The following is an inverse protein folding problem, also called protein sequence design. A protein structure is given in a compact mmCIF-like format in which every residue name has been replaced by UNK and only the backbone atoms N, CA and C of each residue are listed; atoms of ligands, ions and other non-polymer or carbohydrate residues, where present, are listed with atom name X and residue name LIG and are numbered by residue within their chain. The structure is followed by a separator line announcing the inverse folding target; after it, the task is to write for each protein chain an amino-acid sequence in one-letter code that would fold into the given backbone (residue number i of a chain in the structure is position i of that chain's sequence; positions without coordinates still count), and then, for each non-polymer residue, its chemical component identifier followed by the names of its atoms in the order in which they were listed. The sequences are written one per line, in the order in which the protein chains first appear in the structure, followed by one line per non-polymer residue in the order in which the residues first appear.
data_IF_721273702643
#
_entry.id   IF_721273702643
#
_cell.length_a   1.000
_cell.length_b   1.000
_cell.length_c   1.000
_cell.angle_alpha   90.00
_cell.angle_beta   90.00
_cell.angle_gamma   90.00
#
_symmetry.space_group_name_H-M   'P 1'
#
loop_
_entity.id
_entity.type
_entity.pdbx_description
1 polymer ?
#
# COMPACT_ATOMS: atom_id res chain seq x y z
N UNK A 1 0.03 -26.19 -12.12
CA UNK A 1 -0.06 -25.53 -12.15
C UNK A 1 0.02 -24.31 -11.57
N UNK A 2 0.79 -23.35 -12.18
CA UNK A 2 1.38 -22.42 -11.22
C UNK A 2 1.21 -21.20 -11.55
N UNK A 3 1.18 -19.71 -10.81
CA UNK A 3 0.21 -18.89 -10.99
C UNK A 3 1.40 -17.27 -10.64
N UNK A 4 1.59 -16.84 -11.18
CA UNK A 4 2.39 -15.43 -11.00
C UNK A 4 1.42 -14.42 -11.10
N UNK A 5 1.55 -13.14 -10.39
CA UNK A 5 0.88 -11.67 -10.16
C UNK A 5 2.06 -11.24 -10.58
N UNK A 6 2.51 -10.12 -11.50
CA UNK A 6 3.68 -9.13 -11.51
C UNK A 6 2.56 -8.10 -11.44
N UNK A 7 2.21 -7.50 -10.21
CA UNK A 7 1.86 -6.52 -9.98
C UNK A 7 3.20 -4.56 -10.21
N UNK A 8 2.65 -4.22 -11.29
CA UNK A 8 3.51 -2.79 -11.51
C UNK A 8 2.82 -1.65 -10.86
N UNK A 9 3.15 -1.46 -9.60
CA UNK A 9 2.58 -0.41 -8.73
C UNK A 9 2.57 1.15 -9.64
N UNK A 10 1.15 1.57 -10.15
CA UNK A 10 1.15 2.87 -10.73
C UNK A 10 2.00 3.15 -11.96
N UNK A 11 1.62 2.06 -12.92
CA UNK A 11 2.74 1.94 -13.83
C UNK A 11 1.80 2.64 -15.15
N UNK A 12 0.38 2.45 -15.05
CA UNK A 12 0.16 3.10 -16.28
C UNK A 12 0.13 4.82 -16.24
N UNK A 13 -0.26 5.70 -16.96
CA UNK A 13 -0.09 6.84 -17.56
C UNK A 13 -0.87 7.89 -18.23
N UNK A 14 -0.84 9.01 -18.04
CA UNK A 14 -1.07 9.82 -18.81
C UNK A 14 -0.32 10.44 -20.37
N UNK A 15 -0.52 11.01 -21.15
CA UNK A 15 0.54 11.60 -22.01
C UNK A 15 1.32 12.18 -21.47
N UNK A 16 2.97 12.65 -21.30
CA UNK A 16 3.74 13.24 -20.79
C UNK A 16 4.42 14.15 -22.02
N UNK A 17 4.07 15.65 -21.35
CA UNK A 17 5.17 16.40 -22.55
C UNK A 17 5.95 16.08 -22.43
N UNK A 18 7.04 15.95 -21.47
CA UNK A 18 9.04 15.82 -21.56
C UNK A 18 9.06 13.98 -22.18
N UNK A 19 7.90 13.17 -22.48
CA UNK A 19 7.81 12.04 -22.80
C UNK A 19 8.29 12.45 -24.59
N UNK A 20 7.75 13.44 -25.00
CA UNK A 20 7.02 13.70 -26.66
C UNK A 20 5.33 13.66 -26.35
N UNK A 21 4.91 13.54 -25.49
CA UNK A 21 3.17 12.77 -25.50
C UNK A 21 2.78 11.93 -25.69
N UNK A 22 3.94 11.10 -25.00
CA UNK A 22 3.50 9.31 -24.78
C UNK A 22 3.84 9.30 -23.46
N UNK A 23 3.19 8.17 -23.09
CA UNK A 23 2.85 7.31 -21.61
C UNK A 23 4.63 6.71 -21.47
N UNK A 24 4.70 6.93 -20.26
CA UNK A 24 5.94 6.22 -19.45
C UNK A 24 6.16 4.65 -20.40
N UNK A 25 4.87 3.66 -20.72
CA UNK A 25 4.70 2.71 -21.20
C UNK A 25 5.47 2.52 -22.39
N UNK A 26 4.67 3.42 -23.07
CA UNK A 26 4.90 3.49 -24.64
C UNK A 26 6.24 4.14 -25.29
N UNK A 27 7.14 4.77 -23.98
CA UNK A 27 8.84 4.99 -24.26
C UNK A 27 9.70 3.79 -23.66
N UNK A 28 9.12 3.27 -22.51
CA UNK A 28 9.83 2.02 -21.99
C UNK A 28 10.28 0.87 -23.06
N UNK A 29 11.59 0.65 -23.23
CA UNK A 29 12.36 -0.70 -23.40
C UNK A 29 11.67 -1.59 -23.00
N UNK A 30 10.66 -2.78 -23.04
CA UNK A 30 10.28 -4.23 -22.67
C UNK A 30 10.45 -4.99 -23.56
N UNK A 31 11.04 -5.54 -23.68
CA UNK A 31 10.96 -6.28 -24.82
C UNK A 31 10.58 -7.86 -24.05
N UNK A 32 10.98 -8.32 -23.31
CA UNK A 32 10.19 -9.49 -22.23
C UNK A 32 8.88 -9.58 -21.67
N UNK A 33 8.54 -8.06 -21.81
CA UNK A 33 6.78 -7.78 -21.21
C UNK A 33 6.06 -7.68 -22.72
N UNK A 34 6.60 -7.05 -23.47
CA UNK A 34 6.44 -7.39 -24.92
C UNK A 34 5.85 -8.14 -25.91
N UNK A 35 6.85 -9.64 -25.63
CA UNK A 35 7.09 -10.96 -26.17
C UNK A 35 5.82 -11.36 -25.28
N UNK A 36 5.81 -11.55 -23.76
CA UNK A 36 4.25 -12.04 -23.21
C UNK A 36 3.05 -11.45 -24.11
N UNK A 37 2.65 -10.06 -24.21
CA UNK A 37 1.67 -9.56 -24.66
C UNK A 37 1.61 -9.92 -26.10
N UNK A 38 2.44 -10.36 -26.57
CA UNK A 38 2.23 -11.16 -28.00
C UNK A 38 1.66 -12.13 -28.04
N UNK A 39 1.57 -13.03 -27.29
CA UNK A 39 1.26 -14.52 -26.45
C UNK A 39 0.48 -14.51 -25.61
N UNK A 40 -0.29 -13.29 -25.13
CA UNK A 40 -1.10 -13.44 -23.58
C UNK A 40 -2.83 -12.74 -24.48
N UNK A 41 -3.56 -12.94 -23.53
CA UNK A 41 -5.00 -11.94 -23.47
C UNK A 41 -4.66 -10.76 -22.99
N UNK A 42 -4.87 -9.54 -24.04
CA UNK A 42 -4.92 -8.26 -23.56
C UNK A 42 -5.80 -7.13 -23.62
N UNK A 43 -5.57 -6.80 -22.29
CA UNK A 43 -7.20 -5.92 -22.02
C UNK A 43 -7.05 -4.69 -21.50
N UNK A 44 -8.05 -4.13 -20.97
CA UNK A 44 -7.96 -2.96 -19.85
C UNK A 44 -8.89 -3.95 -18.78
N UNK A 45 -8.53 -3.46 -17.42
CA UNK A 45 -9.47 -3.89 -16.16
C UNK A 45 -9.90 -2.46 -14.93
N UNK A 46 -10.59 -2.60 -14.81
CA UNK A 46 -11.37 -1.48 -13.73
C UNK A 46 -11.10 -2.33 -11.99
N UNK A 47 -10.02 -1.57 -11.88
CA UNK A 47 -9.19 -2.27 -10.15
C UNK A 47 -9.95 -1.06 -9.12
N UNK A 48 -10.19 -0.02 -9.74
CA UNK A 48 -10.18 1.27 -8.49
C UNK A 48 -12.33 1.15 -9.08
N UNK A 49 -12.90 0.52 -7.65
CA UNK A 49 -14.29 0.40 -8.24
C UNK A 49 -15.21 1.98 -7.70
N UNK A 50 -16.25 2.19 -8.81
CA UNK A 50 -16.84 3.37 -8.87
C UNK A 50 -17.16 3.75 -7.41
N UNK A 51 -16.66 5.04 -7.18
CA UNK A 51 -17.22 5.62 -5.85
C UNK A 51 -16.16 5.41 -4.87
N UNK A 52 -15.12 4.56 -4.84
CA UNK A 52 -13.92 4.46 -4.26
C UNK A 52 -12.35 5.75 -4.26
N UNK A 53 -12.39 6.39 -3.72
CA UNK A 53 -10.97 6.88 -3.60
C UNK A 53 -9.80 5.97 -4.05
N UNK A 54 -9.29 6.75 -5.26
CA UNK A 54 -8.26 5.54 -6.12
C UNK A 54 -6.83 5.56 -5.03
N UNK A 55 -6.26 4.28 -4.92
CA UNK A 55 -5.08 3.65 -3.53
C UNK A 55 -5.01 2.42 -3.78
N UNK A 56 -3.63 2.14 -3.58
CA UNK A 56 -3.19 0.63 -3.93
C UNK A 56 -3.85 -0.29 -2.70
N UNK A 57 -4.92 0.21 -1.45
CA UNK A 57 -5.47 -0.34 -0.99
C UNK A 57 -6.59 -1.05 -1.93
N UNK A 58 -7.43 -0.34 -2.17
CA UNK A 58 -8.62 -0.60 -3.16
C UNK A 58 -8.30 -1.59 -4.39
N UNK A 59 -7.59 -1.09 -4.97
CA UNK A 59 -6.76 -1.21 -6.22
C UNK A 59 -6.53 -2.72 -6.14
N UNK A 60 -5.84 -3.26 -5.07
CA UNK A 60 -4.63 -4.68 -5.05
C UNK A 60 -5.80 -5.25 -3.93
N UNK A 61 -6.53 -5.09 -3.26
CA UNK A 61 -8.21 -5.98 -3.13
C UNK A 61 -8.37 -6.41 -3.94
N UNK A 62 -9.43 -5.75 -4.94
CA UNK A 62 -9.57 -5.65 -6.37
C UNK A 62 -8.96 -7.19 -7.28
N UNK A 63 -7.30 -6.46 -7.17
CA UNK A 63 -7.00 -7.50 -8.31
C UNK A 63 -7.15 -9.03 -7.37
N UNK A 64 -6.83 -8.99 -5.90
CA UNK A 64 -7.10 -10.62 -4.95
C UNK A 64 -8.21 -10.88 -5.16
N UNK A 65 -9.10 -10.73 -5.83
CA UNK A 65 -10.78 -10.65 -5.84
C UNK A 65 -11.50 -10.22 -4.98
N UNK A 66 -10.97 -9.40 -4.21
CA UNK A 66 -12.30 -8.77 -3.14
C UNK A 66 -12.72 -8.12 -3.85
N UNK A 67 -14.24 -7.91 -3.00
CA UNK A 67 -14.61 -6.87 -3.45
C UNK A 67 -14.29 -5.47 -2.50
N UNK A 68 -13.69 -4.28 -2.68
CA UNK A 68 -13.47 -3.26 -2.35
C UNK A 68 -14.37 -2.88 -1.39
N UNK A 69 -15.97 -2.42 -1.58
CA UNK A 69 -16.96 -1.89 -1.37
C UNK A 69 -17.34 -2.74 0.13
N UNK A 70 -17.17 -3.89 -0.26
CA UNK A 70 -17.55 -4.67 1.21
C UNK A 70 -16.41 -5.30 2.54
N UNK A 71 -15.28 -5.03 2.07
CA UNK A 71 -13.97 -5.55 2.55
C UNK A 71 -13.24 -4.37 3.14
N UNK A 72 -13.18 -3.54 2.39
CA UNK A 72 -12.17 -1.85 2.87
C UNK A 72 -12.37 -1.17 4.11
N UNK A 73 -11.93 -1.07 5.11
CA UNK A 73 -12.61 -0.81 6.43
C UNK A 73 -11.59 0.08 6.78
N UNK A 74 -10.51 1.07 5.67
CA UNK A 74 -9.87 1.80 6.33
C UNK A 74 -8.02 1.22 6.19
N UNK A 75 -7.14 2.22 6.40
CA UNK A 75 -5.80 1.75 6.20
C UNK A 75 -5.35 1.15 7.10
N UNK A 76 -5.40 1.72 8.68
CA UNK A 76 -5.26 1.22 9.57
C UNK A 76 -4.88 -0.49 10.00
N UNK A 77 -6.10 -0.69 10.31
CA UNK A 77 -6.03 -2.01 10.51
C UNK A 77 -5.13 -3.31 9.27
N UNK A 78 -5.03 -2.68 7.81
CA UNK A 78 -3.75 -3.25 6.88
C UNK A 78 -2.33 -2.77 7.38
N UNK A 79 -2.37 -1.65 8.24
CA UNK A 79 -1.12 -1.33 8.62
C UNK A 79 -0.44 -2.46 9.74
N UNK A 80 -1.98 -2.52 10.85
CA UNK A 80 -1.74 -3.03 11.74
C UNK A 80 -0.94 -4.48 11.79
N UNK A 81 -1.93 -5.37 10.78
CA UNK A 81 -1.76 -6.46 10.31
C UNK A 81 -0.52 -6.54 9.81
N UNK A 82 0.27 -5.83 8.74
CA UNK A 82 1.42 -5.70 8.64
C UNK A 82 2.72 -6.01 9.36
N UNK A 83 2.72 -5.78 10.31
CA UNK A 83 3.35 -5.75 11.86
C UNK A 83 3.26 -7.17 12.58
N UNK A 84 2.13 -7.55 12.15
CA UNK A 84 1.91 -8.59 12.77
C UNK A 84 1.00 -8.95 13.99
N UNK A 85 0.22 -8.03 14.26
CA UNK A 85 -1.03 -7.13 15.21
C UNK A 85 -2.12 -8.20 14.76
N UNK A 86 -2.19 -9.21 15.48
CA UNK A 86 -3.43 -10.34 15.88
C UNK A 86 -5.23 -9.54 16.21
N UNK A 87 -5.55 -8.68 15.42
CA UNK A 87 -6.84 -7.72 15.68
C UNK A 87 -8.29 -8.90 15.65
N UNK A 88 -8.61 -8.78 16.79
CA UNK A 88 -10.12 -9.47 17.11
C UNK A 88 -11.41 -8.39 16.29
N UNK A 89 -12.20 -9.14 15.85
CA UNK A 89 -13.49 -8.92 15.40
C UNK A 89 -13.87 -7.50 15.77
N UNK A 90 -13.93 -6.99 17.19
CA UNK A 90 -14.26 -6.43 18.18
C UNK A 90 -13.27 -5.05 17.76
N UNK A 91 -12.13 -5.23 17.40
CA UNK A 91 -11.13 -4.44 17.87
C UNK A 91 -11.34 -3.24 16.83
N UNK A 92 -10.68 -1.81 17.24
CA UNK A 92 -10.36 -0.71 16.27
C UNK A 92 -9.32 -0.45 16.23
N UNK A 93 -8.53 -0.36 14.79
CA UNK A 93 -7.35 0.31 15.37
C UNK A 93 -6.74 1.80 14.51
N UNK A 94 -6.01 2.79 15.25
CA UNK A 94 -6.29 3.98 14.64
C UNK A 94 -4.59 4.18 14.37
N UNK A 95 -4.22 5.17 13.53
CA UNK A 95 -3.03 5.56 13.24
C UNK A 95 -2.48 6.45 14.13
N UNK A 96 -1.28 6.50 14.58
CA UNK A 96 -0.85 6.84 15.87
C UNK A 96 0.15 7.79 14.73
N UNK A 97 0.36 9.11 14.51
CA UNK A 97 1.44 9.74 14.26
C UNK A 97 2.13 10.38 15.50
N UNK A 98 3.42 10.41 15.90
CA UNK A 98 4.04 11.36 16.49
C UNK A 98 4.27 12.70 16.08
N UNK A 99 3.32 13.86 16.46
CA UNK A 99 3.88 14.97 15.59
C UNK A 99 4.26 16.57 16.44
N UNK A 100 4.95 17.37 15.88
CA UNK A 100 5.16 18.69 16.62
C UNK A 100 3.82 19.49 16.90
N UNK A 101 3.71 19.78 17.95
CA UNK A 101 2.50 21.11 17.99
C UNK A 101 3.64 21.85 18.91
N UNK A 102 2.68 23.07 18.43
CA UNK A 102 3.72 24.58 18.98
C UNK A 102 3.54 24.18 20.79
N UNK A 103 4.58 24.91 21.19
CA UNK A 103 4.83 24.66 22.29
C UNK A 103 4.69 26.49 23.15
N UNK A 104 3.37 27.05 22.77
CA UNK A 104 2.88 27.69 23.79
C UNK A 104 2.64 27.65 24.83
N UNK A 105 2.55 28.63 25.74
CA UNK A 105 1.37 28.25 27.15
C UNK A 105 -0.03 28.94 26.88
N UNK A 106 -0.75 28.06 25.84
CA UNK A 106 -2.07 27.93 25.09
C UNK A 106 -2.38 27.15 25.83
N UNK A 107 -4.00 26.91 25.81
CA UNK A 107 -5.06 25.70 25.63
C UNK A 107 -5.09 24.82 24.61
N UNK A 108 -4.77 23.38 25.12
CA UNK A 108 -4.75 22.24 23.75
C UNK A 108 -5.05 22.91 22.36
N UNK A 109 -6.86 22.93 22.27
CA UNK A 109 -7.15 23.27 21.08
C UNK A 109 -6.75 24.96 20.59
N UNK A 110 -6.02 25.25 20.98
CA UNK A 110 -5.05 26.20 20.78
C UNK A 110 -4.02 26.36 19.47
N UNK A 111 -3.22 25.38 20.10
CA UNK A 111 -2.07 24.72 19.58
C UNK A 111 -2.15 24.44 17.84
N UNK A 112 -0.83 24.60 17.22
CA UNK A 112 -1.13 24.43 16.15
C UNK A 112 -0.14 22.95 15.69
N UNK A 113 -0.15 22.29 14.90
CA UNK A 113 0.21 21.27 14.25
C UNK A 113 1.27 22.21 13.73
N UNK A 114 2.47 22.29 13.70
CA UNK A 114 3.68 22.29 13.15
C UNK A 114 4.24 21.95 12.38
N UNK A 115 4.50 20.20 12.59
CA UNK A 115 4.61 19.17 11.66
C UNK A 115 3.93 18.24 12.09
N UNK A 116 3.63 16.84 10.96
CA UNK A 116 3.40 15.84 11.36
C UNK A 116 3.79 14.78 11.35
N UNK A 117 5.14 14.66 10.98
CA UNK A 117 6.19 13.50 11.10
C UNK A 117 7.59 13.99 11.76
N UNK A 118 7.90 15.12 12.63
CA UNK A 118 8.43 15.32 13.89
C UNK A 118 9.80 15.79 12.91
N UNK A 119 10.04 16.18 12.03
CA UNK A 119 11.31 16.35 10.94
C UNK A 119 11.50 14.33 10.49
N UNK A 120 10.61 13.92 10.67
CA UNK A 120 11.23 12.51 9.92
C UNK A 120 11.96 11.89 11.38
N UNK A 121 11.41 12.07 12.17
CA UNK A 121 11.47 11.40 14.12
C UNK A 121 12.16 9.46 13.70
N UNK A 122 13.16 9.54 14.04
CA UNK A 122 14.02 7.97 13.91
C UNK A 122 12.85 6.75 14.83
N UNK A 123 13.26 5.69 13.96
CA UNK A 123 12.18 4.84 14.47
C UNK A 123 12.87 4.32 16.21
N UNK A 124 13.92 4.35 16.29
CA UNK A 124 14.54 4.31 17.52
C UNK A 124 13.99 5.28 18.65
N UNK A 125 14.37 6.40 18.28
CA UNK A 125 13.83 7.99 19.12
C UNK A 125 12.18 7.63 19.20
N UNK A 126 11.62 7.02 18.32
CA UNK A 126 10.15 6.54 18.17
C UNK A 126 9.39 5.88 19.61
N UNK A 127 9.93 4.56 18.95
CA UNK A 127 9.88 3.53 19.93
C UNK A 127 10.05 4.28 21.30
N UNK A 128 10.97 4.83 21.71
CA UNK A 128 11.02 5.08 23.79
C UNK A 128 10.15 6.07 23.30
N UNK A 129 9.22 7.12 22.62
CA UNK A 129 8.29 8.01 22.94
C UNK A 129 7.21 6.91 22.94
N UNK A 130 6.54 6.08 22.00
CA UNK A 130 5.45 5.64 22.11
C UNK A 130 6.07 4.19 23.22
N UNK A 131 6.77 3.74 23.89
CA UNK A 131 6.95 3.29 25.10
C UNK A 131 6.35 3.57 26.27
N UNK A 132 6.70 4.99 26.59
CA UNK A 132 6.09 5.98 27.53
C UNK A 132 4.57 5.99 27.56
N UNK A 133 4.06 6.17 26.48
CA UNK A 133 2.69 6.24 25.71
C UNK A 133 1.58 5.31 26.04
N UNK A 134 2.77 4.21 25.70
CA UNK A 134 1.99 2.79 26.13
C UNK A 134 1.82 2.43 27.91
N UNK A 135 3.36 3.02 28.29
CA UNK A 135 3.26 3.02 29.94
C UNK A 135 2.17 3.58 30.52
N UNK A 136 1.81 4.70 29.89
CA UNK A 136 1.06 5.78 30.36
C UNK A 136 -0.72 5.65 30.05
N UNK A 137 -0.76 5.15 29.13
CA UNK A 137 -1.84 5.30 28.70
C UNK A 137 -2.52 3.77 28.12
N UNK A 138 -1.22 2.68 27.83
CA UNK A 138 -2.13 1.38 27.34
C UNK A 138 -2.38 0.12 28.39
N UNK A 139 -2.91 -0.67 28.28
CA UNK A 139 -3.03 -1.95 29.03
C UNK A 139 -4.94 -1.38 29.01
N UNK A 140 -5.94 -2.55 29.69
CA UNK A 140 -7.11 -2.82 29.11
C UNK A 140 -7.87 -2.37 28.36
N UNK A 141 -7.97 -1.46 27.62
CA UNK A 141 -8.94 -1.11 26.79
C UNK A 141 -7.96 -0.68 25.03
N UNK A 142 -6.49 -0.27 25.56
CA UNK A 142 -5.87 0.39 24.75
C UNK A 142 -4.54 -0.43 24.83
N UNK A 143 -3.82 -0.78 23.47
CA UNK A 143 -2.49 -0.94 23.19
C UNK A 143 -1.76 0.27 22.27
N UNK A 144 -0.61 0.38 22.67
CA UNK A 144 0.21 1.08 21.71
C UNK A 144 0.67 0.00 20.90
N UNK A 145 1.70 0.22 19.61
CA UNK A 145 2.46 -0.55 19.13
C UNK A 145 2.95 0.36 18.01
N UNK A 146 4.56 0.46 18.28
CA UNK A 146 5.77 1.13 17.27
C UNK A 146 5.73 0.25 16.05
N UNK A 147 5.61 1.29 15.32
CA UNK A 147 5.69 1.36 13.52
C UNK A 147 7.12 1.77 13.03
N UNK A 148 7.15 2.25 12.27
CA UNK A 148 8.10 2.93 11.65
C UNK A 148 8.32 4.37 11.55
N UNK A 149 8.76 5.13 11.93
CA UNK A 149 9.48 6.57 11.81
C UNK A 149 8.47 7.23 12.78
N UNK A 150 7.55 8.37 12.23
CA UNK A 150 6.57 8.93 13.01
C UNK A 150 5.25 8.10 13.00
N UNK A 151 5.10 6.91 12.04
CA UNK A 151 4.00 6.38 11.84
C UNK A 151 4.04 4.90 13.25
N UNK A 152 2.99 5.07 13.93
CA UNK A 152 2.46 4.34 14.59
C UNK A 152 0.98 3.40 15.01
N UNK A 153 0.58 2.26 15.46
CA UNK A 153 -0.94 1.92 15.62
C UNK A 153 -1.21 2.21 17.06
N UNK A 154 -2.34 2.28 17.52
CA UNK A 154 -3.45 2.22 18.56
C UNK A 154 -4.08 1.30 18.22
N UNK A 155 -4.60 0.17 18.78
CA UNK A 155 -5.27 -1.01 18.98
C UNK A 155 -6.48 -0.57 20.12
N UNK A 156 -7.71 -0.76 20.02
CA UNK A 156 -8.66 -0.36 20.87
C UNK A 156 -9.51 -1.36 20.84
N UNK A 157 -9.54 -2.47 21.95
CA UNK A 157 -9.94 -2.78 22.16
C UNK A 157 -11.37 -3.01 22.69
N UNK A 158 -12.62 -3.44 22.01
CA UNK A 158 -13.91 -3.22 21.83
C UNK A 158 -14.41 -1.79 21.42
N UNK A 159 -13.35 -0.83 20.73
CA UNK A 159 -13.82 0.05 20.24
C UNK A 159 -15.06 0.39 19.12
N UNK A 160 -15.02 1.76 18.33
CA UNK A 160 -16.31 2.08 17.89
C UNK A 160 -15.29 2.79 16.85
N UNK A 161 -15.88 2.71 15.53
CA UNK A 161 -15.60 3.23 14.25
C UNK A 161 -16.23 4.82 14.03
N UNK A 162 -17.55 5.34 14.82
CA UNK A 162 -18.38 5.86 14.73
C UNK A 162 -17.53 7.33 15.92
N UNK A 163 -16.39 7.95 15.05
CA UNK A 163 -15.57 8.76 16.22
C UNK A 163 -15.33 10.07 15.62
N UNK A 164 -16.86 10.65 14.36
CA UNK A 164 -16.79 11.72 13.79
C UNK A 164 -15.39 12.03 12.96
N UNK A 165 -15.23 12.74 12.89
CA UNK A 165 -14.53 13.53 11.87
C UNK A 165 -12.81 13.86 12.80
N UNK A 166 -11.92 12.16 12.47
CA UNK A 166 -10.86 12.29 12.94
C UNK A 166 -9.61 12.63 11.78
N UNK A 167 -9.56 13.79 12.04
CA UNK A 167 -8.32 14.57 10.65
C UNK A 167 -7.09 14.18 11.03
N UNK A 168 -6.97 13.85 9.00
CA UNK A 168 -5.01 13.26 9.12
C UNK A 168 -4.05 14.86 9.70
N UNK A 169 -3.44 14.33 10.57
CA UNK A 169 -2.60 15.79 10.68
C UNK A 169 -1.74 16.39 9.54
N UNK A 170 -1.49 15.98 8.47
CA UNK A 170 -0.89 16.60 7.68
C UNK A 170 -1.71 17.21 6.56
N UNK A 171 -3.06 16.72 6.57
CA UNK A 171 -3.94 17.68 6.13
C UNK A 171 -4.14 19.84 6.67
N UNK A 172 -3.74 19.45 7.65
CA UNK A 172 -3.86 20.56 8.82
C UNK A 172 -2.43 21.34 9.40
N UNK A 173 -1.22 20.70 8.96
CA UNK A 173 0.05 21.05 8.57
C UNK A 173 0.24 22.94 8.71
N UNK A 174 0.70 23.47 9.77
CA UNK A 174 0.19 24.92 9.72
C UNK A 174 -0.94 25.67 10.45
N UNK A 175 -1.78 24.64 10.72
CA UNK A 175 -3.08 25.27 11.25
C UNK A 175 -3.46 24.71 12.89
N UNK A 176 -4.41 25.37 13.34
CA UNK A 176 -4.79 25.79 14.89
C UNK A 176 -5.97 24.21 14.75
N UNK A 177 -5.51 23.61 15.61
CA UNK A 177 -5.76 21.89 16.23
C UNK A 177 -7.61 21.80 15.96
N UNK A 178 -7.91 23.21 16.96
CA UNK A 178 -9.22 23.11 17.62
C UNK A 178 -10.57 22.83 16.71
N UNK A 179 -10.80 23.47 15.49
CA UNK A 179 -11.53 23.40 14.48
C UNK A 179 -11.37 21.91 14.16
N UNK A 180 -10.30 21.22 13.95
CA UNK A 180 -9.97 19.95 13.24
C UNK A 180 -10.17 18.44 14.51
N UNK A 181 -10.20 18.80 15.69
CA UNK A 181 -11.07 18.12 16.46
C UNK A 181 -12.38 17.45 16.30
N UNK A 182 -11.97 16.31 16.80
CA UNK A 182 -13.91 15.50 16.08
C UNK A 182 -14.67 16.05 17.68
N UNK A 183 -15.71 16.35 17.16
CA UNK A 183 -16.56 16.56 18.46
C UNK A 183 -17.74 15.48 18.88
N UNK A 184 -17.64 14.34 18.44
CA UNK A 184 -18.51 12.91 18.53
C UNK A 184 -17.50 12.55 20.15
N UNK A 185 -18.97 12.00 21.08
CA UNK A 185 -18.69 11.93 22.59
C UNK A 185 -17.60 10.69 22.69
N UNK A 186 -17.74 9.94 21.15
CA UNK A 186 -17.60 8.46 21.58
C UNK A 186 -15.61 8.73 21.28
N UNK A 187 -15.30 9.59 20.80
CA UNK A 187 -13.90 10.56 20.53
C UNK A 187 -13.52 11.11 21.46
N UNK A 188 -14.06 11.30 22.49
CA UNK A 188 -13.64 12.49 23.79
C UNK A 188 -12.28 11.11 24.60
N UNK A 189 -12.62 9.90 24.45
CA UNK A 189 -11.49 9.17 25.97
C UNK A 189 -10.18 9.61 24.68
N UNK A 190 -10.32 9.32 23.18
CA UNK A 190 -9.09 9.93 22.46
C UNK A 190 -7.99 11.04 22.51
N UNK A 191 -9.62 11.94 22.50
CA UNK A 191 -8.78 13.57 22.35
C UNK A 191 -8.26 13.96 24.11
N UNK A 192 -8.62 13.50 24.67
CA UNK A 192 -8.20 13.60 26.30
C UNK A 192 -7.10 12.65 26.53
N UNK A 193 -6.70 11.48 25.65
CA UNK A 193 -5.27 11.28 25.58
C UNK A 193 -3.89 11.69 24.95
N UNK A 194 -4.75 12.22 23.39
CA UNK A 194 -4.07 13.19 22.45
C UNK A 194 -3.58 14.47 23.48
N UNK A 195 -4.44 15.20 24.28
CA UNK A 195 -3.91 16.48 25.03
C UNK A 195 -3.12 16.04 26.44
N UNK A 196 -3.29 15.04 27.15
CA UNK A 196 -2.56 14.92 27.97
C UNK A 196 -0.98 13.83 27.65
N UNK A 197 -1.10 13.05 25.94
CA UNK A 197 0.33 12.97 25.56
C UNK A 197 1.01 14.20 25.55
N UNK A 198 0.52 15.60 25.31
CA UNK A 198 1.17 16.73 25.25
C UNK A 198 2.65 16.75 26.54
N UNK A 199 1.75 16.52 27.27
CA UNK A 199 2.26 17.38 28.93
C UNK A 199 3.23 15.84 28.84
N UNK A 200 3.18 14.90 28.80
CA UNK A 200 3.72 13.48 29.12
C UNK A 200 4.83 13.72 28.09
N UNK A 201 5.19 14.41 26.93
CA UNK A 201 5.97 13.74 25.79
C UNK A 201 6.76 15.29 25.73
N UNK A 202 6.43 16.16 25.85
CA UNK A 202 7.34 17.80 25.95
C UNK A 202 8.82 17.88 26.42
N UNK A 203 8.41 17.05 27.92
CA UNK A 203 9.54 16.84 28.62
C UNK A 203 10.28 15.83 28.48
N UNK A 204 10.19 15.33 27.63
CA UNK A 204 10.64 13.80 27.42
C UNK A 204 12.16 13.59 27.09
N UNK A 205 12.74 12.96 27.22
CA UNK A 205 14.53 13.07 27.45
C UNK A 205 14.53 13.18 25.93
N UNK A 206 14.36 12.19 24.71
CA UNK A 206 14.42 12.13 23.62
C UNK A 206 13.89 13.61 22.54
N UNK A 207 13.06 14.23 23.57
CA UNK A 207 12.65 15.06 23.11
C UNK A 207 13.17 16.92 23.17
N UNK A 208 13.76 16.16 24.46
CA UNK A 208 14.89 17.37 24.99
C UNK A 208 16.48 17.74 24.66
N UNK A 209 16.85 16.40 23.79
CA UNK A 209 17.53 15.80 23.32
C UNK A 209 17.54 16.60 22.16
N UNK A 210 16.42 16.15 20.85
CA UNK A 210 16.05 16.51 19.78
C UNK A 210 15.87 18.47 19.61
N UNK A 211 15.83 18.91 20.22
CA UNK A 211 15.62 20.25 20.81
C UNK A 211 16.90 21.05 20.73
N UNK A 212 17.84 20.36 22.08
CA UNK A 212 19.17 20.76 21.72
C UNK A 212 20.18 20.11 20.76
N UNK A 213 19.44 19.65 19.68
CA UNK A 213 20.12 19.38 18.21
C UNK A 213 19.51 20.41 17.13
N UNK A 214 19.04 21.28 17.73
CA UNK A 214 18.01 21.82 16.74
C UNK A 214 16.78 21.46 15.54
N UNK A 215 16.36 20.55 16.18
CA UNK A 215 15.17 19.23 15.26
C UNK A 215 14.02 19.44 16.06
N UNK A 216 13.00 19.51 15.42
CA UNK A 216 11.57 19.63 16.45
C UNK A 216 11.36 18.51 17.13
N UNK A 217 11.01 18.90 17.95
CA UNK A 217 10.62 17.59 19.24
C UNK A 217 9.21 16.66 18.40
N UNK A 218 9.12 15.27 18.93
CA UNK A 218 7.68 14.62 18.51
C UNK A 218 6.81 14.67 20.37
N UNK A 219 6.26 15.80 20.19
CA UNK A 219 5.56 16.37 21.72
C UNK A 219 4.20 15.68 21.97
N UNK A 220 3.64 15.42 20.72
CA UNK A 220 2.26 14.37 21.15
C UNK A 220 1.71 13.90 20.19
N UNK A 221 1.12 12.43 20.63
CA UNK A 221 0.45 11.58 19.29
C UNK A 221 -0.92 12.16 19.00
N UNK A 222 -0.80 11.47 17.48
CA UNK A 222 -2.42 12.34 16.63
C UNK A 222 -2.95 11.15 16.48
N UNK A 223 -4.09 10.36 16.59
CA UNK A 223 -4.85 9.86 16.73
C UNK A 223 -6.02 9.85 15.33
N UNK A 224 -5.94 8.89 14.38
CA UNK A 224 -7.21 9.18 12.97
C UNK A 224 -6.70 8.07 12.12
N UNK A 225 -8.12 8.07 11.18
CA UNK A 225 -7.81 6.61 10.51
C UNK A 225 -8.16 5.47 11.13
N UNK A 226 -8.90 5.38 11.50
CA UNK A 226 -9.93 4.22 12.24
C UNK A 226 -10.25 3.10 11.14
N UNK A 227 -9.97 2.01 11.94
CA UNK A 227 -10.90 0.84 10.81
C UNK A 227 -10.74 -0.20 11.73
N UNK A 228 -11.56 -0.87 11.50
CA UNK A 228 -12.18 -2.50 12.14
C UNK A 228 -11.02 -3.32 10.56
N UNK A 229 -10.82 -4.70 11.32
CA UNK A 229 -9.89 -5.74 10.55
C UNK A 229 -10.65 -5.89 9.38
N UNK A 230 -10.15 -5.96 8.38
CA UNK A 230 -10.85 -6.48 7.41
C UNK A 230 -11.77 -7.91 6.93
N UNK A 231 -12.77 -8.28 7.05
CA UNK A 231 -13.45 -9.64 7.40
C UNK A 231 -12.78 -10.24 5.98
N UNK A 232 -11.62 -10.40 5.60
CA UNK A 232 -11.03 -11.27 4.08
C UNK A 232 -11.62 -12.43 4.68
N UNK A 233 -12.23 -13.03 3.75
CA UNK A 233 -12.08 -14.64 3.40
C UNK A 233 -10.66 -15.32 3.40
N UNK A 234 -9.82 -16.46 3.85
CA UNK A 234 -8.08 -16.86 3.85
C UNK A 234 -8.59 -17.05 2.15
N UNK A 235 -7.59 -16.75 1.13
CA UNK A 235 -7.52 -17.02 0.15
C UNK A 235 -7.60 -18.64 -0.27
N UNK A 236 -7.12 -19.23 0.51
CA UNK A 236 -6.89 -20.96 0.18
C UNK A 236 -8.64 -21.39 0.16
N UNK A 237 -9.29 -20.82 0.93
CA UNK A 237 -10.85 -21.53 1.52
C UNK A 237 -11.73 -20.70 -0.04
N UNK A 238 -11.14 -19.19 -0.77
CA UNK A 238 -11.70 -18.74 -1.24
C UNK A 238 -11.73 -19.23 -2.93
N UNK A 239 -10.18 -19.61 -3.39
CA UNK A 239 -9.57 -20.16 -4.66
C UNK A 239 -9.67 -21.58 -4.38
N UNK A 240 -9.42 -22.29 -3.24
CA UNK A 240 -8.69 -23.67 -3.21
C UNK A 240 -7.15 -23.75 -3.34
N UNK A 241 -6.79 -22.37 -3.60
CA UNK A 241 -4.66 -22.42 -3.65
C UNK A 241 -4.41 -21.73 -2.66
N UNK A 242 -3.50 -22.03 -2.38
CA UNK A 242 -2.06 -21.25 -1.78
C UNK A 242 -1.98 -20.17 -1.99
N UNK A 243 -1.89 -18.94 -1.63
CA UNK A 243 -1.04 -18.02 -1.98
C UNK A 243 0.25 -17.25 -1.16
N UNK A 244 1.12 -16.34 -1.90
CA UNK A 244 2.45 -15.86 -1.63
C UNK A 244 2.62 -14.43 -1.60
N UNK A 245 2.84 -13.67 -0.73
CA UNK A 245 3.13 -12.59 -1.51
C UNK A 245 4.61 -11.80 -1.33
N UNK A 246 5.05 -10.53 -2.24
CA UNK A 246 6.40 -10.74 -2.22
C UNK A 246 6.20 -8.93 -2.19
N UNK A 247 5.98 -7.94 -1.20
CA UNK A 247 6.06 -6.51 -1.30
C UNK A 247 6.71 -5.75 -0.35
N UNK A 248 7.43 -4.54 -0.71
CA UNK A 248 8.23 -3.63 0.26
C UNK A 248 6.68 -2.88 0.90
N UNK A 249 5.90 -3.02 0.78
CA UNK A 249 4.96 -2.15 0.85
C UNK A 249 3.93 -2.56 2.21
N UNK A 250 3.85 -2.39 3.40
CA UNK A 250 2.95 -2.77 4.36
C UNK A 250 1.80 -2.86 4.23
N UNK A 251 0.90 -2.31 3.50
CA UNK A 251 -0.27 -2.01 3.12
C UNK A 251 -0.96 -3.43 2.59
N UNK A 252 0.19 -3.83 1.80
CA UNK A 252 0.10 -4.99 0.58
C UNK A 252 0.26 -6.08 1.62
N UNK A 253 1.49 -6.56 2.50
CA UNK A 253 1.77 -6.94 3.38
C UNK A 253 0.08 -7.35 4.09
N UNK A 254 -0.14 -6.70 4.65
CA UNK A 254 -1.45 -6.43 5.38
C UNK A 254 -2.50 -6.92 4.77
N UNK A 255 -2.88 -6.56 3.70
CA UNK A 255 -3.70 -7.53 2.91
C UNK A 255 -3.36 -8.94 2.69
N UNK A 256 -2.60 -9.24 2.30
CA UNK A 256 -1.81 -10.59 2.54
C UNK A 256 -2.04 -11.53 3.85
N UNK A 257 -1.93 -10.97 5.16
CA UNK A 257 -1.77 -11.24 6.19
C UNK A 257 -3.54 -11.57 6.59
N UNK A 258 -4.00 -10.94 6.29
CA UNK A 258 -5.58 -10.96 6.40
C UNK A 258 -6.46 -11.58 5.77
N UNK A 259 -6.00 -12.37 4.49
CA UNK A 259 -6.50 -13.08 3.20
C UNK A 259 -5.55 -14.52 3.35
N UNK A 260 -4.55 -14.62 4.57
CA UNK A 260 -4.09 -15.80 5.34
C UNK A 260 -3.15 -16.40 4.19
N UNK A 261 -2.39 -15.24 3.14
CA UNK A 261 -1.56 -15.59 2.15
C UNK A 261 0.04 -15.43 2.75
N UNK A 262 0.91 -16.42 2.52
CA UNK A 262 2.17 -16.14 3.01
C UNK A 262 2.75 -15.09 2.46
N UNK A 263 3.25 -14.38 3.42
CA UNK A 263 4.70 -13.17 3.34
C UNK A 263 5.66 -13.06 3.51
N UNK A 264 6.20 -13.03 2.16
CA UNK A 264 8.36 -12.86 1.84
C UNK A 264 8.90 -11.30 2.55
N UNK A 265 9.52 -11.69 3.33
CA UNK A 265 10.59 -10.78 3.33
C UNK A 265 11.66 -10.51 2.75
N UNK A 266 11.93 -9.64 2.43
CA UNK A 266 13.25 -9.60 1.43
C UNK A 266 14.16 -8.43 1.79
N UNK A 267 15.14 -8.74 2.28
CA UNK A 267 16.72 -7.27 2.55
C UNK A 267 16.67 -6.41 1.07
N UNK A 268 16.83 -5.49 1.45
CA UNK A 268 17.09 -4.66 0.14
C UNK A 268 15.72 -3.98 -0.32
N UNK A 269 14.60 -4.87 -0.06
CA UNK A 269 13.39 -4.35 -0.98
C UNK A 269 12.87 -2.83 -0.27
N UNK A 270 12.89 -2.30 -1.34
CA UNK A 270 12.01 -0.58 -0.97
C UNK A 270 10.87 -0.74 -2.12
N UNK A 271 10.42 0.64 -1.68
CA UNK A 271 9.31 1.44 -2.73
C UNK A 271 9.86 1.94 -3.87
N UNK A 272 11.07 1.75 -4.11
CA UNK A 272 11.30 2.65 -4.37
C UNK A 272 12.73 1.94 -6.11
N UNK A 273 13.04 3.02 -6.89
CA UNK A 273 13.78 2.32 -8.33
C UNK A 273 15.54 1.87 -8.08
N UNK A 274 15.68 1.99 -6.52
CA UNK A 274 16.68 1.46 -5.74
C UNK A 274 16.06 -0.17 -5.22
N UNK A 275 15.21 -0.17 -4.77
CA UNK A 275 14.84 -2.07 -4.72
C UNK A 275 15.21 -3.15 -5.53
N UNK A 276 15.30 -3.83 -4.23
CA UNK A 276 16.67 -5.21 -4.85
C UNK A 276 15.64 -5.80 -6.04
N UNK A 277 15.20 -5.93 -7.21
CA UNK A 277 14.15 -5.97 -8.46
C UNK A 277 13.99 -8.13 -8.37
N UNK A 278 15.70 -8.16 -8.37
CA UNK A 278 16.14 -9.71 -8.26
C UNK A 278 15.73 -10.28 -7.09
N UNK A 279 15.90 -9.76 -6.01
CA UNK A 279 15.78 -9.95 -4.58
C UNK A 279 13.84 -10.93 -4.36
N UNK A 280 13.24 -10.18 -5.13
CA UNK A 280 11.80 -10.06 -4.96
C UNK A 280 11.65 -10.77 -5.83
N UNK A 281 11.91 -11.09 -7.23
CA UNK A 281 11.89 -12.44 -8.29
C UNK A 281 11.80 -13.69 -7.67
N UNK A 282 13.34 -13.48 -6.88
CA UNK A 282 13.94 -14.84 -6.62
C UNK A 282 12.60 -15.61 -5.13
N UNK A 283 12.57 -14.27 -4.08
CA UNK A 283 11.57 -14.71 -3.20
C UNK A 283 10.27 -15.26 -4.09
N UNK A 284 9.89 -14.91 -4.92
CA UNK A 284 8.49 -14.94 -5.72
C UNK A 284 8.88 -16.56 -6.29
N UNK A 285 9.83 -17.07 -6.30
CA UNK A 285 10.13 -18.50 -7.26
C UNK A 285 10.29 -18.96 -6.20
N UNK A 286 10.98 -18.92 -4.75
CA UNK A 286 11.14 -19.59 -3.49
C UNK A 286 10.14 -20.02 -2.47
N UNK A 287 8.59 -19.18 -3.12
CA UNK A 287 7.45 -18.90 -2.58
C UNK A 287 6.73 -19.96 -3.20
N UNK A 288 6.94 -19.83 -4.46
CA UNK A 288 6.49 -21.02 -5.35
C UNK A 288 6.52 -22.20 -4.56
N UNK A 289 7.51 -22.71 -4.29
CA UNK A 289 7.95 -24.38 -4.22
C UNK A 289 6.83 -25.05 -3.10
N UNK A 290 6.01 -23.88 -2.27
CA UNK A 290 5.37 -23.89 -1.13
C UNK A 290 4.04 -23.56 -1.44
N UNK A 291 3.83 -22.92 -2.71
CA UNK A 291 2.59 -22.41 -2.69
C UNK A 291 2.24 -22.07 -3.82
N UNK A 292 0.83 -22.26 -4.66
CA UNK A 292 0.57 -22.56 -6.14
C UNK A 292 0.76 -21.07 -6.51
N UNK A 293 0.52 -19.96 -6.05
CA UNK A 293 -0.08 -18.50 -6.42
C UNK A 293 1.52 -17.62 -5.78
N UNK A 294 1.50 -16.69 -6.41
CA UNK A 294 2.42 -15.63 -5.93
C UNK A 294 1.93 -14.64 -6.62
N UNK A 295 1.93 -13.33 -5.99
CA UNK A 295 1.76 -12.03 -5.87
C UNK A 295 3.17 -11.12 -5.57
N UNK A 296 3.68 -10.86 -6.71
CA UNK A 296 5.28 -10.07 -6.78
C UNK A 296 4.59 -8.60 -7.17
N UNK A 297 4.73 -7.46 -6.08
CA UNK A 297 4.95 -6.19 -6.07
C UNK A 297 6.36 -5.27 -6.44
N UNK A 298 5.63 -4.27 -7.04
CA UNK A 298 6.73 -3.37 -7.57
C UNK A 298 6.42 -2.13 -7.34
N UNK A 299 6.32 -1.10 -6.92
CA UNK A 299 6.24 0.11 -6.34
C UNK A 299 6.72 1.27 -7.20
N UNK A 300 8.11 1.31 -7.34
CA UNK A 300 8.98 1.84 -8.15
C UNK A 300 8.25 2.89 -9.06
N UNK A 301 7.46 2.50 -10.22
CA UNK A 301 6.60 3.37 -10.99
C UNK A 301 5.51 3.80 -10.42
N UNK A 302 5.41 3.87 -9.51
CA UNK A 302 4.36 4.87 -8.58
C UNK A 302 4.89 5.67 -7.74
N UNK A 303 5.95 5.58 -7.08
CA UNK A 303 6.75 6.67 -6.23
C UNK A 303 6.98 7.93 -7.55
N UNK A 304 7.72 7.19 -8.68
CA UNK A 304 8.67 8.01 -9.14
C UNK A 304 6.97 8.92 -10.11
N UNK A 305 5.76 8.20 -10.23
CA UNK A 305 4.41 9.12 -10.49
C UNK A 305 4.55 10.29 -9.39
N UNK A 306 4.40 10.01 -8.26
CA UNK A 306 4.40 10.95 -7.00
C UNK A 306 5.23 12.15 -7.03
N UNK A 307 6.58 11.51 -7.76
CA UNK A 307 7.66 12.49 -7.81
C UNK A 307 8.18 13.43 -9.05
N UNK A 308 6.68 13.36 -10.23
CA UNK A 308 7.33 14.38 -11.13
C UNK A 308 8.64 13.56 -11.56
N UNK A 309 8.53 12.16 -11.62
CA UNK A 309 9.91 11.74 -12.22
C UNK A 309 9.74 10.99 -13.50
N UNK A 310 9.40 11.37 -14.71
CA UNK A 310 9.10 10.51 -16.14
C UNK A 310 9.97 9.72 -16.32
N UNK A 311 11.77 10.21 -16.34
CA UNK A 311 12.63 9.44 -16.85
C UNK A 311 12.98 8.02 -15.73
N UNK A 312 12.49 8.08 -14.06
CA UNK A 312 12.62 7.08 -13.70
C UNK A 312 11.62 6.21 -13.59
N UNK A 313 10.54 6.63 -13.92
CA UNK A 313 9.11 5.98 -14.28
C UNK A 313 9.69 5.03 -15.47
N UNK A 314 9.67 5.56 -16.21
CA UNK A 314 10.40 4.63 -17.37
C UNK A 314 11.55 3.77 -17.47
N UNK A 315 12.58 4.17 -16.46
CA UNK A 315 13.58 3.18 -15.74
C UNK A 315 13.11 2.13 -15.35
N UNK A 316 11.89 2.32 -14.26
CA UNK A 316 11.45 1.32 -13.18
C UNK A 316 10.83 0.29 -14.00
N UNK A 317 10.05 0.29 -15.17
CA UNK A 317 9.45 -0.17 -15.69
C UNK A 317 10.60 -1.40 -17.07
N UNK A 318 11.40 -0.60 -17.48
CA UNK A 318 12.65 -1.30 -18.28
C UNK A 318 13.42 -2.30 -17.07
N UNK A 319 13.52 -1.24 -15.73
CA UNK A 319 13.99 -3.01 -14.60
C UNK A 319 13.51 -3.20 -14.61
N UNK A 320 11.82 -3.49 -14.10
CA UNK A 320 10.93 -4.54 -14.15
C UNK A 320 10.83 -5.77 -15.38
N UNK A 321 11.26 -5.60 -16.12
CA UNK A 321 11.10 -6.16 -18.06
C UNK A 321 12.65 -7.14 -17.97
N UNK A 322 13.94 -6.20 -17.46
CA UNK A 322 15.02 -6.77 -17.60
C UNK A 322 15.48 -7.44 -16.76
N UNK A 323 14.75 -7.13 -15.40
CA UNK A 323 15.79 -7.75 -14.36
C UNK A 323 14.83 -8.80 -13.45
N UNK A 324 13.51 -8.55 -13.35
CA UNK A 324 12.46 -10.01 -12.81
C UNK A 324 11.55 -10.55 -13.78
N UNK A 325 11.46 -10.17 -15.08
CA UNK A 325 10.89 -11.19 -16.12
C UNK A 325 12.35 -12.35 -16.55
N UNK A 326 13.06 -12.11 -16.76
CA UNK A 326 14.36 -13.17 -17.26
C UNK A 326 14.16 -14.23 -15.86
N UNK A 327 14.33 -13.92 -14.86
CA UNK A 327 14.20 -14.85 -13.73
C UNK A 327 12.92 -15.53 -13.46
N UNK A 328 11.82 -14.69 -13.63
CA UNK A 328 10.47 -15.58 -13.67
C UNK A 328 10.27 -16.55 -14.54
N UNK A 329 10.84 -15.83 -15.84
CA UNK A 329 10.45 -16.64 -17.03
C UNK A 329 11.31 -18.34 -17.06
N UNK A 330 12.53 -17.51 -16.70
CA UNK A 330 14.11 -19.01 -16.64
C UNK A 330 13.38 -20.26 -15.15
N UNK A 331 12.72 -19.59 -13.84
CA UNK A 331 12.26 -20.12 -12.65
C UNK A 331 11.12 -21.02 -12.97
N UNK A 332 10.28 -20.59 -13.93
CA UNK A 332 8.95 -20.93 -14.51
C UNK A 332 8.95 -22.13 -14.83
N UNK A 333 10.37 -22.16 -15.73
CA UNK A 333 10.05 -23.54 -17.07
C UNK A 333 10.39 -24.45 -16.36
N UNK A 334 10.66 -24.88 -15.15
CA UNK A 334 10.78 -26.03 -14.40
C UNK A 334 9.00 -27.03 -13.94
N UNK A 335 7.94 -26.08 -14.29
CA UNK A 335 6.61 -26.45 -14.05
C UNK A 335 6.02 -26.65 -15.41
N UNK A 336 5.27 -27.71 -15.37
CA UNK A 336 4.26 -27.99 -16.45
C UNK A 336 3.81 -27.35 -17.28
N UNK A 337 3.18 -26.61 -16.54
CA UNK A 337 2.03 -24.99 -16.84
C UNK A 337 1.90 -24.12 -16.11
N UNK A 338 2.19 -23.01 -16.28
CA UNK A 338 2.01 -21.50 -15.54
C UNK A 338 1.11 -20.63 -16.31
N UNK A 339 0.89 -19.68 -15.12
CA UNK A 339 0.72 -18.15 -16.16
C UNK A 339 0.58 -17.22 -15.49
N UNK A 340 1.26 -16.32 -16.45
CA UNK A 340 1.27 -14.69 -15.89
C UNK A 340 0.83 -13.95 -15.74
N UNK A 341 0.13 -13.05 -14.57
CA UNK A 341 -0.56 -12.00 -14.91
C UNK A 341 -0.08 -10.97 -14.93
N UNK A 342 0.61 -9.99 -15.72
CA UNK A 342 1.28 -8.54 -15.44
C UNK A 342 0.29 -7.15 -16.04
N UNK A 343 0.04 -6.16 -14.80
CA UNK A 343 -1.13 -5.06 -14.52
C UNK A 343 -0.37 -4.28 -13.60
N UNK A 344 -0.56 -2.74 -13.72
CA UNK A 344 -0.70 -2.12 -12.38
C UNK A 344 -2.01 -2.39 -11.98
N UNK A 345 -1.69 -1.56 -10.76
CA UNK A 345 -3.19 -1.61 -9.82
C UNK A 345 -3.75 -0.57 -10.13
N UNK A 346 -3.18 0.90 -10.27
CA UNK A 346 -3.96 1.67 -10.44
C UNK A 346 -3.07 3.13 -11.98
N UNK A 347 -3.68 4.01 -12.42
CA UNK A 347 -2.78 4.61 -13.04
C UNK A 347 -2.16 5.73 -11.68
N UNK A 348 -1.13 6.27 -11.58
CA UNK A 348 -0.23 7.58 -11.11
C UNK A 348 0.63 8.29 -11.93
N UNK A 349 -0.38 8.83 -12.63
CA UNK A 349 -0.04 9.96 -13.80
C UNK A 349 0.88 11.50 -13.27
N UNK A 350 2.18 11.02 -13.94
CA UNK A 350 3.36 12.10 -13.73
C UNK A 350 2.74 13.28 -13.42
N UNK A 351 1.50 13.88 -14.09
CA UNK A 351 1.02 15.40 -14.60
C UNK A 351 -0.46 15.73 -13.25
N UNK A 352 -0.47 15.31 -12.50
CA UNK A 352 -1.20 14.86 -11.58
C UNK A 352 -0.62 14.83 -10.06
N UNK A 353 0.24 13.87 -10.32
CA UNK A 353 1.19 13.27 -8.84
C UNK A 353 0.03 12.28 -8.30
N UNK A 354 -0.57 11.84 -8.51
CA UNK A 354 -1.54 11.01 -7.18
C UNK A 354 -2.13 9.88 -8.53
N UNK A 355 -2.84 9.10 -7.56
CA UNK A 355 -3.84 8.16 -8.43
C UNK A 355 -4.82 8.50 -9.11
N UNK A 356 -5.35 7.62 -9.95
CA UNK A 356 -6.54 7.88 -10.71
C UNK A 356 -7.11 6.34 -11.08
N UNK A 357 -8.55 6.47 -11.44
CA UNK A 357 -9.16 5.92 -11.19
C UNK A 357 -9.77 5.10 -12.55
N UNK A 358 -9.07 5.41 -13.77
CA UNK A 358 -9.37 5.36 -15.05
C UNK A 358 -8.48 3.44 -14.89
N UNK A 359 -9.52 2.68 -15.78
CA UNK A 359 -9.16 1.23 -16.35
C UNK A 359 -7.21 1.12 -16.67
N UNK A 360 -6.52 0.06 -16.10
CA UNK A 360 -5.51 0.00 -16.71
C UNK A 360 -5.61 -1.39 -17.33
N UNK A 361 -3.97 -1.67 -18.04
CA UNK A 361 -3.71 -1.96 -19.56
C UNK A 361 -3.45 -3.65 -18.33
N UNK A 362 -3.79 -4.66 -19.06
CA UNK A 362 -3.24 -5.49 -18.41
C UNK A 362 -2.87 -7.39 -19.25
N UNK A 363 -2.13 -8.02 -19.09
CA UNK A 363 -1.62 -9.08 -20.36
C UNK A 363 -1.94 -10.12 -19.22
N UNK A 364 -2.29 -11.31 -19.95
CA UNK A 364 -2.46 -12.32 -19.17
C UNK A 364 -2.25 -14.08 -20.23
N UNK A 365 -0.81 -14.13 -20.02
CA UNK A 365 -0.60 -15.52 -20.25
C UNK A 365 -0.59 -16.83 -19.88
N UNK A 366 -0.50 -18.02 -20.34
CA UNK A 366 -0.39 -19.28 -20.47
C UNK A 366 0.36 -19.42 -21.48
N UNK A 367 1.27 -20.52 -20.81
CA UNK A 367 2.43 -21.40 -21.42
C UNK A 367 1.74 -22.28 -22.42
N UNK A 368 0.86 -23.14 -21.40
CA UNK A 368 0.40 -24.30 -22.59
C UNK A 368 -1.03 -23.26 -23.81
N UNK A 369 -1.36 -22.32 -23.45
CA UNK A 369 -2.19 -22.16 -24.14
C UNK A 369 -2.07 -20.38 -24.49
N UNK A 370 -1.39 -20.15 -25.13
CA UNK A 370 -0.94 -19.02 -25.66
C UNK A 370 -1.68 -17.94 -27.01
N UNK A 371 -2.39 -17.39 -26.70
CA UNK A 371 -3.28 -16.00 -27.46
C UNK A 371 -2.64 -15.65 -28.27
N UNK A 372 -3.23 -14.73 -29.13
CA UNK A 372 -2.69 -13.68 -29.93
C UNK A 372 -2.96 -12.39 -29.62
N UNK A 373 -2.20 -11.86 -28.81
CA UNK A 373 -1.79 -10.89 -28.36
C UNK A 373 -1.54 -9.13 -28.87
N UNK A 374 -0.56 -8.58 -27.95
CA UNK A 374 -0.35 -7.10 -29.35
C UNK A 374 1.24 -7.25 -29.14
N UNK A 375 1.78 -6.49 -30.40
CA UNK A 375 3.05 -6.37 -30.60
C UNK A 375 4.13 -5.77 -29.36
N UNK A 376 3.13 -4.57 -28.87
CA UNK A 376 3.24 -4.15 -27.59
C UNK A 376 2.26 -3.69 -26.57
N UNK A 377 2.72 -3.33 -25.17
CA UNK A 377 1.69 -3.50 -24.47
C UNK A 377 1.54 -2.01 -23.98
N UNK A 378 0.49 -1.14 -23.98
CA UNK A 378 0.65 0.17 -23.34
C UNK A 378 -1.08 0.33 -23.17
N UNK A 379 -1.38 1.50 -22.47
CA UNK A 379 -2.85 2.25 -22.58
C UNK A 379 -3.46 1.91 -23.90
N UNK A 380 -2.65 1.98 -24.97
CA UNK A 380 -3.42 2.58 -26.42
C UNK A 380 -3.94 1.03 -27.16
N UNK A 381 -2.88 0.15 -26.66
CA UNK A 381 -2.77 -1.07 -27.55
C UNK A 381 -3.72 -2.01 -26.88
N UNK A 382 -3.35 -1.69 -25.41
CA UNK A 382 -4.63 -2.62 -24.65
C UNK A 382 -6.17 -1.91 -24.59
N UNK A 383 -6.51 -0.69 -25.20
CA UNK A 383 -7.85 -0.20 -25.15
C UNK A 383 -8.25 -0.93 -26.90
N UNK A 384 -7.72 -0.81 -27.62
CA UNK A 384 -7.41 -1.34 -29.04
C UNK A 384 -7.72 -2.80 -29.29
N UNK A 385 -7.64 -3.56 -27.96
CA UNK A 385 -8.16 -5.17 -28.29
C UNK A 385 -9.77 -4.81 -27.73
N UNK A 386 -10.16 -4.14 -27.62
CA UNK A 386 -11.51 -3.88 -27.28
C UNK A 386 -12.21 -5.21 -25.95
N UNK A 387 -10.89 -5.73 -25.13
CA UNK A 387 -11.59 -6.52 -24.18
C UNK A 387 -11.41 -5.63 -23.06
N UNK A 388 -12.41 -5.80 -22.34
CA UNK A 388 -12.67 -4.31 -20.93
C UNK A 388 -13.61 -5.63 -19.63
N UNK A 389 -12.87 -5.43 -18.34
CA UNK A 389 -12.89 -5.78 -17.41
C UNK A 389 -13.74 -4.90 -16.26
N UNK A 390 -14.82 -4.65 -16.64
CA UNK A 390 -15.26 -3.29 -15.49
C UNK A 390 -15.38 -3.76 -14.11
N UNK A 391 -15.41 -5.24 -13.78
CA UNK A 391 -15.40 -6.12 -12.58
C UNK A 391 -14.01 -6.38 -11.99
N UNK A 392 -13.36 -5.26 -11.32
CA UNK A 392 -11.99 -5.44 -10.62
C UNK A 392 -11.95 -7.07 -10.51
N UNK A 393 -12.39 -7.19 -8.91
CA UNK A 393 -12.86 -8.91 -8.46
C UNK A 393 -12.58 -9.69 -9.33
N UNK A 394 -13.27 -9.65 -10.68
CA UNK A 394 -13.39 -10.51 -11.59
C UNK A 394 -12.17 -11.14 -12.20
N UNK A 395 -10.99 -10.26 -11.83
CA UNK A 395 -9.79 -10.84 -12.30
C UNK A 395 -9.40 -11.81 -11.45
N UNK A 396 -9.41 -11.82 -10.46
CA UNK A 396 -8.72 -13.01 -9.90
C UNK A 396 -9.18 -14.64 -10.79
N UNK A 397 -10.50 -14.25 -10.35
CA UNK A 397 -11.03 -15.72 -10.58
C UNK A 397 -10.95 -16.08 -12.48
N UNK A 398 -10.89 -14.81 -13.62
CA UNK A 398 -10.44 -14.96 -14.58
C UNK A 398 -9.31 -15.70 -14.84
N UNK A 399 -8.41 -15.17 -14.41
CA UNK A 399 -6.96 -15.67 -13.95
C UNK A 399 -6.54 -16.64 -13.38
N UNK A 400 -7.19 -17.27 -12.48
CA UNK A 400 -7.51 -18.93 -12.54
C UNK A 400 -7.97 -19.80 -13.16
N UNK A 401 -9.15 -19.35 -14.03
CA UNK A 401 -9.47 -19.96 -14.45
C UNK A 401 -10.77 -20.96 -14.39
N UNK A 402 -11.70 -19.81 -13.06
CA UNK A 402 -11.99 -20.42 -12.11
C UNK A 402 -13.79 -19.07 -12.60
N UNK A 403 -13.79 -18.98 -13.70
CA UNK A 403 -15.03 -17.66 -14.06
C UNK A 403 -16.36 -18.52 -13.67
N UNK A 404 -17.00 -17.90 -13.21
CA UNK A 404 -18.37 -18.59 -13.03
C UNK A 404 -19.48 -18.19 -13.89
#
# INVERSE_FOLDING_TARGET
MKYVVVLCDGMADYPVPALGGKTPMMVAKKPHIDALAAKAEVGLVRTVAPGLKPGSDVANMSVLGFDPHRFYTGRSPLEAASIGIDMKDSDVSLRTNLVTLSDKDEPFADKVIEDYCADDISTEEARQLIEAVQAAFGGGEYDFYTGVSYRHCLIWHGGTTELGNMTPPHDITGKVIGPHLSTAETARPLLEMMEKSFDLLKDHPVNKARVAAGRRPANCIWLWGEGKRPALQPFEALYGIKGGMVSAVDLLKGIANCAGMEVAEVPGATGYIDTDFEGKAKAALDLLTRNDLVYVHFEAPDECGHRNEPENKVKAIEMIDSRVLPILEEGLEQYEDYKILLLPDHPTPIVTRTHASDPVPYLLYQKSAPKTGVDTINEETAKATGIYMENGPAMMPHFLGQDA
#
